data_IF_099027813099
#
_entry.id   IF_099027813099
#
_cell.length_a   1.000
_cell.length_b   1.000
_cell.length_c   1.000
_cell.angle_alpha   90.00
_cell.angle_beta   90.00
_cell.angle_gamma   90.00
#
_symmetry.space_group_name_H-M   'P 1'
#
loop_
_entity.id
_entity.type
_entity.pdbx_description
1 polymer ?
#
# COMPACT_ATOMS: atom_id res chain seq x y z
N UNK A 1 -13.15 19.82 0.89
CA UNK A 1 -12.21 18.61 1.44
C UNK A 1 -11.03 18.59 0.45
N UNK A 2 -9.90 18.74 1.06
CA UNK A 2 -8.46 18.79 -0.14
C UNK A 2 -8.41 17.60 -0.40
N UNK A 3 -8.17 17.20 -2.39
CA UNK A 3 -8.45 16.03 -2.54
C UNK A 3 -7.30 14.87 -2.13
N UNK A 4 -7.07 14.32 -1.24
CA UNK A 4 -6.06 13.40 -0.97
C UNK A 4 -5.35 12.51 -2.18
N UNK A 5 -4.07 12.98 -1.90
CA UNK A 5 -3.21 12.83 -3.23
C UNK A 5 -2.60 11.14 -3.30
N UNK A 6 -3.35 10.10 -4.39
CA UNK A 6 -2.92 8.99 -4.24
C UNK A 6 -1.39 8.24 -5.32
N UNK A 7 -0.52 8.44 -4.93
CA UNK A 7 1.07 8.09 -5.48
C UNK A 7 0.83 6.43 -5.72
N UNK A 8 1.19 5.59 -6.83
CA UNK A 8 2.00 4.25 -6.84
C UNK A 8 3.22 4.56 -6.77
N UNK A 9 3.87 2.77 -6.89
CA UNK A 9 5.32 2.62 -7.37
C UNK A 9 5.02 3.12 -8.96
N UNK A 10 3.84 2.38 -9.76
CA UNK A 10 3.95 2.87 -10.62
C UNK A 10 3.99 4.58 -11.58
N UNK A 11 3.72 5.26 -10.60
CA UNK A 11 3.77 7.19 -11.00
C UNK A 11 5.81 7.19 -10.57
N UNK A 12 6.34 6.67 -10.18
CA UNK A 12 7.36 7.00 -9.30
C UNK A 12 8.51 6.56 -10.76
N UNK A 13 8.19 5.43 -10.93
CA UNK A 13 9.26 4.75 -12.68
C UNK A 13 8.16 5.06 -14.18
N UNK A 14 7.51 5.88 -14.37
CA UNK A 14 6.70 5.95 -15.05
C UNK A 14 7.44 7.04 -16.48
N UNK A 15 8.28 7.65 -15.86
CA UNK A 15 9.08 8.68 -16.77
C UNK A 15 10.12 8.22 -16.41
N UNK A 16 11.04 7.45 -17.64
CA UNK A 16 12.84 7.44 -17.27
C UNK A 16 12.90 7.98 -18.30
N UNK A 17 12.21 9.43 -18.66
CA UNK A 17 12.57 9.96 -20.12
C UNK A 17 13.91 11.39 -19.57
N UNK A 18 13.60 11.42 -18.25
CA UNK A 18 14.56 13.20 -17.75
C UNK A 18 15.75 12.81 -16.70
N UNK A 19 16.79 12.42 -17.60
CA UNK A 19 17.99 12.37 -17.54
C UNK A 19 18.40 13.24 -16.48
N UNK A 20 19.35 12.49 -15.36
CA UNK A 20 20.24 13.57 -14.85
C UNK A 20 19.83 14.81 -14.11
N UNK A 21 18.37 15.05 -14.15
CA UNK A 21 18.37 16.41 -12.99
C UNK A 21 18.83 16.36 -11.62
N UNK A 22 19.48 17.26 -11.53
CA UNK A 22 19.72 17.41 -10.15
C UNK A 22 18.32 17.29 -8.74
N UNK A 23 19.09 15.77 -8.48
CA UNK A 23 17.85 15.12 -7.52
C UNK A 23 17.80 16.48 -6.49
N UNK A 24 16.80 16.53 -6.44
CA UNK A 24 16.19 18.16 -5.15
C UNK A 24 16.64 16.59 -4.16
N UNK A 25 17.78 17.25 -3.22
CA UNK A 25 17.81 16.53 -1.99
C UNK A 25 16.30 16.50 -1.25
N UNK A 26 16.15 16.08 -0.86
CA UNK A 26 14.66 16.36 0.16
C UNK A 26 14.98 15.93 1.52
N UNK A 27 15.33 16.93 2.38
CA UNK A 27 15.80 17.01 3.62
C UNK A 27 14.82 15.69 4.65
N UNK A 28 15.49 15.36 5.48
CA UNK A 28 14.82 14.16 6.05
C UNK A 28 12.92 15.12 7.13
N UNK A 29 12.95 16.08 7.08
CA UNK A 29 11.90 17.36 7.53
C UNK A 29 10.99 17.19 6.25
N UNK A 30 11.23 17.35 4.53
CA UNK A 30 10.95 17.76 3.79
C UNK A 30 9.89 15.98 3.29
N UNK A 31 10.57 14.84 3.51
CA UNK A 31 10.32 13.85 3.33
C UNK A 31 9.27 13.27 4.44
N UNK A 32 9.04 13.71 5.69
CA UNK A 32 8.24 13.35 6.92
C UNK A 32 7.15 13.99 6.47
N UNK A 33 6.75 15.00 6.26
CA UNK A 33 5.90 16.20 5.50
C UNK A 33 5.44 15.76 4.25
N UNK A 34 5.99 15.33 3.26
CA UNK A 34 5.86 14.83 1.89
C UNK A 34 4.78 13.65 2.22
N UNK A 35 5.36 12.47 3.03
CA UNK A 35 4.33 11.14 3.17
C UNK A 35 3.20 11.53 3.67
N UNK A 36 3.14 12.24 5.08
CA UNK A 36 1.98 12.77 5.37
C UNK A 36 0.55 12.97 4.46
N UNK A 37 0.78 13.63 3.40
CA UNK A 37 0.24 14.16 2.43
C UNK A 37 -0.20 13.07 1.22
N UNK A 38 0.19 11.74 1.33
CA UNK A 38 -0.57 10.93 0.53
C UNK A 38 -1.30 9.94 1.57
N UNK A 39 -2.09 9.71 1.16
CA UNK A 39 -3.34 9.20 2.08
C UNK A 39 -3.24 7.04 1.83
N UNK A 40 -2.49 6.66 0.65
CA UNK A 40 -2.17 5.71 0.50
C UNK A 40 -0.94 5.36 1.12
N UNK A 41 -0.19 6.17 1.89
CA UNK A 41 1.21 5.90 2.29
C UNK A 41 0.58 4.60 4.12
N UNK A 42 1.49 3.83 4.01
CA UNK A 42 1.31 3.04 5.07
C UNK A 42 2.22 2.96 5.85
N UNK A 43 2.89 3.48 7.18
CA UNK A 43 3.51 3.29 7.83
C UNK A 43 3.37 2.37 9.10
N UNK A 44 4.44 1.55 8.77
CA UNK A 44 4.93 0.81 10.17
C UNK A 44 5.72 1.43 11.10
N UNK A 45 5.35 1.59 12.50
CA UNK A 45 5.80 1.71 13.62
C UNK A 45 6.53 1.25 14.39
N UNK A 46 6.67 -0.11 13.93
CA UNK A 46 8.19 -0.67 14.78
C UNK A 46 9.16 -0.37 13.98
N UNK A 47 9.25 -0.14 12.82
CA UNK A 47 10.54 -0.21 12.11
C UNK A 47 10.79 1.56 11.31
N UNK A 48 10.08 2.06 11.21
CA UNK A 48 9.83 3.58 11.00
C UNK A 48 9.36 3.56 9.32
N UNK A 49 9.23 2.46 8.73
CA UNK A 49 9.64 2.03 7.19
C UNK A 49 7.75 2.74 6.54
N UNK A 50 7.89 2.88 5.36
CA UNK A 50 6.70 3.23 4.66
C UNK A 50 6.45 2.44 3.34
N UNK A 51 5.20 2.11 3.37
CA UNK A 51 5.24 1.66 2.37
C UNK A 51 3.52 1.58 1.36
N UNK A 52 3.52 1.30 0.03
CA UNK A 52 2.59 1.06 -0.36
C UNK A 52 1.84 -0.04 -0.55
N UNK A 53 0.85 0.34 -0.61
CA UNK A 53 -0.15 -1.60 -0.94
C UNK A 53 -0.16 -1.39 -2.06
N UNK A 54 0.47 -2.92 -2.19
CA UNK A 54 0.26 -3.40 -3.60
C UNK A 54 -0.82 -4.37 -5.05
N UNK A 55 -1.46 -3.43 -5.10
CA UNK A 55 -3.38 -3.60 -5.52
C UNK A 55 -2.67 -4.49 -6.40
N UNK A 56 -1.94 -4.93 -7.24
CA UNK A 56 -1.65 -5.77 -8.38
C UNK A 56 -1.73 -7.13 -8.07
N UNK A 57 -0.66 -7.19 -6.78
CA UNK A 57 -0.59 -8.62 -6.27
C UNK A 57 -1.81 -8.83 -5.80
N UNK A 58 -2.26 -8.02 -5.16
CA UNK A 58 -3.55 -8.43 -3.77
C UNK A 58 -4.44 -8.69 -5.23
N UNK A 59 -5.05 -8.13 -6.29
CA UNK A 59 -5.87 -8.27 -7.19
C UNK A 59 -5.66 -9.92 -7.49
N UNK A 60 -4.15 -10.00 -8.25
CA UNK A 60 -4.05 -11.85 -8.45
C UNK A 60 -4.47 -12.43 -7.89
N UNK A 61 -4.12 -12.07 -6.37
CA UNK A 61 -3.90 -13.13 -5.06
C UNK A 61 -6.20 -13.63 -5.14
N UNK A 62 -6.78 -12.02 -5.80
CA UNK A 62 -8.43 -12.11 -5.40
C UNK A 62 -8.97 -12.31 -5.95
N UNK A 63 -8.24 -12.96 -7.52
CA UNK A 63 -8.82 -13.45 -8.56
C UNK A 63 -8.87 -15.16 -8.36
N UNK A 64 -8.60 -15.65 -7.55
CA UNK A 64 -8.32 -17.10 -7.10
C UNK A 64 -9.11 -17.72 -6.42
N UNK A 65 -10.07 -16.60 -5.28
CA UNK A 65 -11.15 -16.75 -4.65
C UNK A 65 -12.64 -15.95 -5.39
N UNK A 66 -12.53 -15.71 -6.74
CA UNK A 66 -13.81 -14.60 -7.89
C UNK A 66 -13.75 -13.56 -7.33
N UNK A 67 -12.62 -12.90 -6.11
CA UNK A 67 -12.72 -11.56 -5.87
C UNK A 67 -13.97 -11.43 -4.46
N UNK A 68 -14.41 -12.66 -4.31
CA UNK A 68 -15.52 -13.12 -2.70
C UNK A 68 -14.92 -12.74 -1.69
N UNK A 69 -15.20 -11.68 -1.11
CA UNK A 69 -14.45 -11.44 0.36
C UNK A 69 -14.05 -12.70 1.26
N UNK A 70 -15.79 -13.83 1.34
CA UNK A 70 -16.03 -14.62 2.48
C UNK A 70 -14.97 -15.76 1.59
N UNK A 71 -14.85 -15.86 1.12
CA UNK A 71 -13.97 -16.82 0.32
C UNK A 71 -12.11 -16.93 0.54
N UNK A 72 -11.61 -15.55 0.31
CA UNK A 72 -10.39 -15.13 0.84
C UNK A 72 -10.59 -15.77 2.69
N UNK A 73 -11.37 -14.77 3.50
CA UNK A 73 -11.83 -14.86 4.55
C UNK A 73 -11.45 -16.41 5.23
N UNK A 74 -12.22 -17.30 4.50
CA UNK A 74 -12.17 -18.88 5.07
C UNK A 74 -10.97 -19.65 5.22
N UNK A 75 -10.19 -18.96 3.75
CA UNK A 75 -8.64 -19.57 4.19
C UNK A 75 -7.62 -18.85 4.65
N UNK A 76 -7.63 -17.65 4.97
CA UNK A 76 -7.14 -16.85 5.99
C UNK A 76 -7.19 -17.31 7.76
N UNK A 77 -8.56 -17.87 7.73
CA UNK A 77 -9.18 -18.39 8.92
C UNK A 77 -8.24 -19.72 9.08
N UNK A 78 -8.10 -20.28 8.28
CA UNK A 78 -8.16 -21.40 8.19
C UNK A 78 -5.94 -21.85 8.36
N UNK A 79 -5.34 -20.73 8.15
CA UNK A 79 -3.95 -20.37 8.04
C UNK A 79 -3.26 -20.75 9.07
N UNK A 80 -2.03 -21.74 8.85
CA UNK A 80 -1.42 -21.88 10.21
C UNK A 80 -0.25 -20.83 10.59
N UNK A 81 -0.40 -19.77 9.86
CA UNK A 81 0.84 -18.71 10.21
C UNK A 81 0.27 -17.79 10.82
N UNK A 82 -1.25 -17.33 11.55
CA UNK A 82 -1.91 -16.65 12.05
C UNK A 82 -2.47 -17.08 13.01
N UNK A 83 -2.59 -16.24 14.64
CA UNK A 83 -3.20 -16.80 15.18
C UNK A 83 -5.00 -16.29 15.32
N UNK A 84 -6.19 -16.61 15.71
CA UNK A 84 -7.27 -16.48 15.48
C UNK A 84 -7.14 -15.06 15.39
N UNK A 85 -6.58 -14.55 16.77
CA UNK A 85 -7.69 -12.87 17.26
C UNK A 85 -6.28 -12.17 15.64
N UNK A 86 -5.85 -12.75 15.18
CA UNK A 86 -4.84 -12.10 14.28
C UNK A 86 -5.95 -12.15 12.90
N UNK A 87 -6.86 -12.74 12.85
CA UNK A 87 -7.71 -12.85 11.70
C UNK A 87 -8.59 -11.39 11.20
N UNK A 88 -8.46 -10.68 10.38
CA UNK A 88 -8.83 -9.83 9.49
C UNK A 88 -10.42 -10.23 9.40
N UNK A 89 -11.22 -8.96 9.52
CA UNK A 89 -12.79 -9.12 9.45
C UNK A 89 -12.82 -9.79 7.99
N UNK A 90 -14.31 -9.91 7.38
CA UNK A 90 -14.41 -9.71 6.33
C UNK A 90 -14.79 -8.41 5.63
N UNK A 91 -15.16 -7.28 6.54
CA UNK A 91 -15.53 -5.90 6.08
C UNK A 91 -13.95 -5.23 5.44
N UNK A 92 -13.41 -5.72 6.46
CA UNK A 92 -11.79 -5.47 6.02
C UNK A 92 -11.30 -5.91 4.37
N UNK A 93 -11.25 -7.56 3.98
CA UNK A 93 -10.91 -7.91 2.70
C UNK A 93 -11.76 -6.99 1.85
N UNK A 94 -13.19 -7.04 2.00
CA UNK A 94 -13.95 -6.13 0.97
C UNK A 94 -13.76 -4.72 1.11
N UNK A 95 -13.49 -3.47 1.66
CA UNK A 95 -12.36 -2.69 1.39
C UNK A 95 -11.48 -2.64 0.95
N UNK A 96 -10.71 -3.74 1.08
CA UNK A 96 -9.23 -3.79 0.04
C UNK A 96 -9.52 -3.87 -1.46
N UNK A 97 -10.14 -5.11 -1.48
CA UNK A 97 -11.02 -5.19 -3.18
C UNK A 97 -11.66 -3.95 -3.54
N UNK A 98 -12.76 -3.42 -2.92
CA UNK A 98 -13.23 -1.81 -3.19
C UNK A 98 -11.88 -1.01 -3.59
N UNK A 99 -10.88 -0.89 -2.75
CA UNK A 99 -9.72 -0.02 -3.15
C UNK A 99 -9.00 0.07 -4.60
N UNK A 100 -8.94 -1.76 -4.21
CA UNK A 100 -7.87 -2.20 -5.77
C UNK A 100 -8.81 -2.18 -7.01
N UNK A 101 -10.06 -2.12 -6.70
CA UNK A 101 -11.09 -2.49 -8.08
C UNK A 101 -11.54 -0.48 -8.43
N UNK A 102 -11.33 0.00 -7.58
CA UNK A 102 -11.73 1.55 -7.34
C UNK A 102 -10.69 2.54 -6.97
N UNK A 103 -9.27 2.55 -7.41
CA UNK A 103 -8.63 3.15 -6.49
C UNK A 103 -8.36 5.05 -6.61
N UNK A 104 -9.35 5.15 -8.01
CA UNK A 104 -9.46 6.47 -7.62
C UNK A 104 -10.16 7.18 -7.25
N UNK A 105 -11.64 6.79 -6.80
CA UNK A 105 -12.69 6.69 -6.06
C UNK A 105 -12.84 6.30 -4.79
N UNK A 106 -12.28 5.51 -4.06
CA UNK A 106 -11.78 4.79 -2.85
C UNK A 106 -10.64 5.19 -2.36
N UNK A 107 -10.21 5.73 -1.11
CA UNK A 107 -9.61 6.31 -0.34
C UNK A 107 -8.67 4.63 0.51
N UNK A 108 -8.11 4.42 0.31
CA UNK A 108 -7.10 2.94 1.26
C UNK A 108 -6.99 3.40 2.87
N UNK A 109 -8.48 2.93 3.57
CA UNK A 109 -8.82 2.66 4.94
C UNK A 109 -8.21 1.80 5.73
N UNK A 110 -8.05 0.40 4.82
CA UNK A 110 -7.62 -0.31 5.88
C UNK A 110 -5.97 -0.08 6.32
N UNK A 111 -5.55 -0.17 7.61
CA UNK A 111 -4.34 0.39 8.04
C UNK A 111 -3.13 -1.06 7.69
N UNK A 112 -2.12 -1.23 8.46
CA UNK A 112 -0.86 -1.94 7.67
C UNK A 112 -0.89 -3.40 8.42
N UNK A 113 -1.21 -3.05 9.72
CA UNK A 113 -1.53 -4.39 10.69
C UNK A 113 -2.50 -5.37 9.54
N UNK A 114 -3.87 -5.01 9.37
CA UNK A 114 -4.54 -6.02 8.50
C UNK A 114 -4.13 -6.40 7.40
N UNK A 115 -3.69 -5.87 6.86
CA UNK A 115 -2.79 -6.11 5.41
C UNK A 115 -1.51 -6.74 6.04
N UNK A 116 -0.51 -7.17 6.46
CA UNK A 116 0.21 -7.89 7.06
C UNK A 116 -0.77 -9.13 7.99
N UNK A 117 -1.21 -9.13 8.32
CA UNK A 117 -1.66 -10.87 8.69
C UNK A 117 -2.46 -11.23 7.80
N UNK A 118 -2.86 -10.62 7.14
CA UNK A 118 -3.14 -11.11 5.18
C UNK A 118 -2.33 -11.79 4.43
N UNK A 119 -1.10 -10.93 4.73
CA UNK A 119 -0.11 -11.17 4.01
C UNK A 119 0.56 -12.52 4.72
N UNK A 120 1.23 -12.74 5.43
CA UNK A 120 1.36 -13.34 6.95
C UNK A 120 -0.02 -14.87 6.38
N UNK A 121 -1.09 -14.80 6.54
CA UNK A 121 -1.68 -15.87 6.29
C UNK A 121 -1.80 -16.61 4.60
N UNK A 122 -2.22 -15.54 3.92
CA UNK A 122 -1.80 -16.07 2.32
C UNK A 122 -0.67 -16.04 1.74
N UNK A 123 0.71 -16.49 2.92
CA UNK A 123 1.67 -16.37 2.06
C UNK A 123 3.15 -16.65 3.01
N UNK A 124 2.49 -16.48 4.17
CA UNK A 124 3.82 -16.98 5.46
C UNK A 124 4.53 -15.29 5.52
N UNK A 125 4.74 -14.58 4.86
CA UNK A 125 5.13 -13.42 4.62
C UNK A 125 3.94 -12.39 4.95
N UNK A 126 4.50 -11.33 5.85
CA UNK A 126 3.69 -9.70 6.69
C UNK A 126 3.97 -9.22 5.49
N UNK A 127 5.04 -8.73 4.69
CA UNK A 127 4.88 -8.10 3.99
C UNK A 127 4.19 -8.05 1.64
N UNK A 128 4.11 -9.64 2.13
CA UNK A 128 3.77 -10.19 1.23
C UNK A 128 2.75 -8.89 0.44
N UNK A 129 2.06 -7.89 0.58
CA UNK A 129 1.29 -7.08 -0.04
C UNK A 129 1.88 -5.62 -0.06
N UNK A 130 2.93 -5.30 0.76
CA UNK A 130 3.60 -4.07 0.56
C UNK A 130 4.52 -3.62 -0.01
N UNK A 131 4.44 -2.92 -0.80
CA UNK A 131 5.66 -2.17 -1.45
C UNK A 131 6.75 -1.19 -0.92
N UNK A 132 7.60 -1.46 -0.47
CA UNK A 132 8.88 -0.76 0.52
C UNK A 132 8.71 1.20 -0.62
N UNK A 133 8.40 1.91 0.39
CA UNK A 133 9.08 3.54 -0.31
C UNK A 133 10.07 3.67 -0.35
N UNK A 134 11.00 3.40 -1.42
CA UNK A 134 12.47 3.75 -1.24
C UNK A 134 12.75 5.64 -1.95
N UNK A 135 14.10 5.70 -1.40
CA UNK A 135 14.38 7.00 -2.09
C UNK A 135 14.32 7.34 -3.37
N UNK A 136 14.40 6.50 -4.12
CA UNK A 136 14.27 6.87 -5.94
C UNK A 136 12.19 7.30 -5.65
N UNK A 137 11.15 6.75 -5.34
CA UNK A 137 10.05 6.70 -5.11
C UNK A 137 9.61 8.51 -4.30
N UNK A 138 10.08 8.81 -3.25
CA UNK A 138 10.75 9.64 -2.26
C UNK A 138 10.77 11.00 -3.42
N UNK A 139 11.49 11.05 -4.14
CA UNK A 139 12.29 11.87 -5.08
C UNK A 139 11.05 12.39 -5.91
N UNK A 140 10.74 11.16 -6.40
CA UNK A 140 9.72 11.39 -7.48
C UNK A 140 8.61 12.04 -6.91
N UNK A 141 7.96 11.30 -5.68
CA UNK A 141 6.83 12.25 -4.88
C UNK A 141 6.98 13.99 -4.72
N UNK A 142 8.56 13.96 -4.43
CA UNK A 142 8.91 15.20 -3.63
C UNK A 142 8.23 16.08 -4.96
N UNK A 143 9.40 16.09 -6.24
CA UNK A 143 8.78 16.92 -7.62
C UNK A 143 7.04 16.87 -8.15
N UNK A 144 6.51 16.05 -7.62
CA UNK A 144 5.34 16.04 -8.39
C UNK A 144 4.29 16.71 -7.50
N UNK A 145 4.68 16.74 -5.88
CA UNK A 145 4.34 17.91 -4.77
C UNK A 145 4.72 19.26 -5.31
N UNK A 146 5.71 19.71 -5.68
CA UNK A 146 6.26 20.76 -6.51
C UNK A 146 5.78 21.44 -7.49
N UNK A 147 5.20 20.31 -8.33
CA UNK A 147 4.62 20.88 -9.18
C UNK A 147 2.67 20.83 -9.37
N UNK A 148 2.22 20.56 -8.01
CA UNK A 148 0.83 21.56 -8.19
C UNK A 148 0.60 22.61 -7.23
#
# INVERSE_FOLDING_TARGET
MGNQIQFTKKDAYRNPGKAKRERTKVTTIQKAHLLKKFSNVLRDNKNGVSFWFNTEKFLATAKRYNFVASSMLLDIELSEYIEEDESPSRKTIRRLLNYCQYPNEEELTVGIQAIKHIGKALYGDEDAFLEVIDEESLCCMAERYLAM
#
